data_IF_592376229995
#
_entry.id   IF_592376229995
#
_cell.length_a   1.000
_cell.length_b   1.000
_cell.length_c   1.000
_cell.angle_alpha   90.00
_cell.angle_beta   90.00
_cell.angle_gamma   90.00
#
_symmetry.space_group_name_H-M   'P 1'
#
loop_
_entity.id
_entity.type
_entity.pdbx_description
1 polymer ?
#
# COMPACT_ATOMS: atom_id res chain seq x y z
N UNK A 1 -37.02 -20.84 -58.62
CA UNK A 1 -35.66 -21.14 -57.76
C UNK A 1 -36.38 -21.73 -56.36
N UNK A 2 -36.03 -23.35 -56.14
CA UNK A 2 -36.55 -23.46 -55.41
C UNK A 2 -35.58 -23.83 -53.89
N UNK A 3 -35.71 -22.57 -52.86
CA UNK A 3 -34.71 -22.89 -52.02
C UNK A 3 -35.13 -23.68 -51.35
N UNK A 4 -34.05 -24.87 -50.65
CA UNK A 4 -33.74 -26.02 -50.42
C UNK A 4 -33.99 -25.38 -48.50
N UNK A 5 -35.20 -26.05 -48.29
CA UNK A 5 -35.68 -25.83 -46.90
C UNK A 5 -34.61 -26.41 -45.61
N UNK A 6 -34.29 -26.99 -46.30
CA UNK A 6 -32.58 -27.97 -45.36
C UNK A 6 -31.51 -26.56 -45.38
N UNK A 7 -31.38 -26.09 -46.21
CA UNK A 7 -30.35 -24.92 -45.66
C UNK A 7 -30.90 -23.49 -45.06
N UNK A 8 -32.50 -23.08 -45.55
CA UNK A 8 -33.09 -22.44 -44.66
C UNK A 8 -33.02 -22.53 -43.20
N UNK A 9 -33.17 -24.18 -43.08
CA UNK A 9 -33.52 -24.92 -41.68
C UNK A 9 -31.83 -24.45 -40.69
N UNK A 10 -30.99 -24.74 -41.62
CA UNK A 10 -29.42 -24.90 -41.41
C UNK A 10 -29.11 -23.28 -40.97
N UNK A 11 -29.32 -22.17 -42.12
CA UNK A 11 -29.09 -20.92 -41.74
C UNK A 11 -29.63 -20.59 -40.29
N UNK A 12 -31.17 -20.66 -39.88
CA UNK A 12 -31.68 -20.24 -38.70
C UNK A 12 -31.07 -20.80 -37.24
N UNK A 13 -30.73 -22.06 -37.99
CA UNK A 13 -30.17 -22.62 -36.24
C UNK A 13 -28.91 -22.35 -35.88
N UNK A 14 -28.14 -21.57 -37.36
CA UNK A 14 -26.53 -20.86 -36.37
C UNK A 14 -27.09 -19.75 -36.16
N UNK A 15 -27.97 -18.95 -36.37
CA UNK A 15 -28.07 -17.69 -36.21
C UNK A 15 -28.85 -17.85 -34.58
N UNK A 16 -29.58 -18.37 -34.09
CA UNK A 16 -30.19 -19.19 -33.15
C UNK A 16 -29.13 -18.72 -32.28
N UNK A 17 -27.87 -20.04 -32.33
CA UNK A 17 -27.17 -20.51 -31.67
C UNK A 17 -26.27 -19.23 -31.58
N UNK A 18 -25.72 -18.51 -32.45
CA UNK A 18 -24.81 -17.10 -32.36
C UNK A 18 -25.42 -16.07 -30.90
N UNK A 19 -26.55 -15.98 -31.74
CA UNK A 19 -27.79 -14.84 -30.62
C UNK A 19 -27.38 -15.52 -28.98
N UNK A 20 -27.60 -16.73 -28.81
CA UNK A 20 -27.22 -17.89 -27.49
C UNK A 20 -25.92 -17.96 -27.30
N UNK A 21 -25.04 -17.69 -27.90
CA UNK A 21 -23.59 -17.37 -27.53
C UNK A 21 -23.52 -15.87 -26.93
N UNK A 22 -24.16 -15.16 -27.68
CA UNK A 22 -23.51 -13.25 -27.35
C UNK A 22 -24.37 -12.79 -26.00
N UNK A 23 -25.42 -13.75 -25.78
CA UNK A 23 -26.25 -13.55 -24.32
C UNK A 23 -25.55 -14.22 -23.02
N UNK A 24 -25.14 -15.32 -23.52
CA UNK A 24 -24.30 -15.87 -22.49
C UNK A 24 -23.38 -15.05 -22.19
N UNK A 25 -22.74 -14.88 -23.30
CA UNK A 25 -21.01 -13.56 -22.59
C UNK A 25 -21.53 -12.81 -22.22
N UNK A 26 -22.75 -12.18 -22.17
CA UNK A 26 -23.47 -10.62 -21.24
C UNK A 26 -23.75 -11.31 -20.00
N UNK A 27 -23.42 -12.59 -19.82
CA UNK A 27 -24.63 -13.12 -18.18
C UNK A 27 -23.52 -13.48 -17.64
N UNK A 28 -22.47 -14.23 -18.16
CA UNK A 28 -21.29 -15.19 -17.27
C UNK A 28 -20.32 -13.59 -17.28
N UNK A 29 -20.06 -12.92 -16.41
CA UNK A 29 -18.67 -11.73 -16.67
C UNK A 29 -17.37 -12.38 -16.57
N UNK A 30 -17.36 -12.60 -17.93
CA UNK A 30 -15.45 -13.27 -18.40
C UNK A 30 -15.13 -11.80 -19.16
N UNK A 31 -14.76 -11.04 -18.04
CA UNK A 31 -14.50 -9.74 -18.06
C UNK A 31 -13.96 -8.63 -17.12
N UNK A 32 -15.16 -8.97 -16.43
CA UNK A 32 -14.77 -8.19 -14.85
C UNK A 32 -13.73 -8.96 -14.11
N UNK A 33 -12.89 -8.82 -13.80
CA UNK A 33 -12.38 -9.48 -12.58
C UNK A 33 -12.63 -9.01 -11.37
N UNK A 34 -13.12 -9.59 -10.97
CA UNK A 34 -13.79 -8.28 -9.57
C UNK A 34 -12.57 -8.66 -8.84
N UNK A 35 -11.86 -7.59 -8.87
CA UNK A 35 -10.54 -6.87 -8.06
C UNK A 35 -11.35 -7.37 -6.27
N UNK A 36 -10.88 -8.62 -6.02
CA UNK A 36 -11.48 -8.83 -4.23
C UNK A 36 -10.92 -7.01 -3.60
N UNK A 37 -12.57 -6.50 -3.13
CA UNK A 37 -12.77 -5.28 -2.12
C UNK A 37 -10.68 -5.88 -1.54
N UNK A 38 -10.06 -5.11 -1.83
CA UNK A 38 -8.64 -4.83 -0.81
C UNK A 38 -9.61 -4.47 0.59
N UNK A 39 -8.68 -5.08 1.70
CA UNK A 39 -9.58 -5.15 2.97
C UNK A 39 -9.72 -3.85 3.10
N UNK A 40 -10.74 -2.95 4.12
CA UNK A 40 -10.78 -1.26 4.39
C UNK A 40 -9.98 -1.50 5.38
N UNK A 41 -8.53 -1.37 5.31
CA UNK A 41 -8.05 -0.99 6.50
C UNK A 41 -8.61 0.23 6.72
N UNK A 42 -9.40 0.24 8.16
CA UNK A 42 -9.22 1.46 8.81
C UNK A 42 -8.06 1.89 8.82
N UNK A 43 -7.99 3.42 8.64
CA UNK A 43 -6.63 3.70 9.10
C UNK A 43 -6.41 3.77 10.68
N UNK A 44 -5.55 2.53 10.95
CA UNK A 44 -5.19 2.13 12.41
C UNK A 44 -4.07 3.13 12.81
N UNK A 45 -4.73 3.52 14.29
CA UNK A 45 -4.13 5.31 14.70
C UNK A 45 -2.65 4.96 15.02
N UNK A 46 -2.18 6.01 14.40
CA UNK A 46 -0.59 5.92 15.53
C UNK A 46 -0.33 5.22 16.81
N UNK A 47 0.42 4.53 17.42
CA UNK A 47 0.25 3.75 18.48
C UNK A 47 0.36 5.07 19.70
N UNK A 48 0.13 4.63 20.33
CA UNK A 48 -0.10 6.04 21.44
C UNK A 48 1.10 5.88 22.05
N UNK A 49 1.69 7.82 22.05
CA UNK A 49 3.40 7.90 22.38
C UNK A 49 4.32 7.56 21.07
N UNK A 50 3.89 7.29 19.94
CA UNK A 50 4.24 7.88 18.74
C UNK A 50 3.97 9.31 17.70
N UNK A 51 4.51 9.98 17.80
CA UNK A 51 5.22 11.05 17.02
C UNK A 51 5.99 10.66 15.87
N UNK A 52 4.87 11.50 14.61
CA UNK A 52 5.66 11.58 13.52
C UNK A 52 5.60 12.44 12.30
N UNK A 53 7.12 13.33 12.59
CA UNK A 53 7.18 14.51 12.18
C UNK A 53 7.72 13.89 10.68
N UNK A 54 7.57 14.59 9.68
CA UNK A 54 7.57 14.46 7.94
C UNK A 54 8.50 15.63 7.52
N UNK A 55 9.54 15.75 7.00
CA UNK A 55 10.26 16.85 6.72
C UNK A 55 10.98 16.69 4.90
N UNK A 56 11.37 17.44 4.28
CA UNK A 56 11.24 17.39 2.41
C UNK A 56 12.80 16.58 2.75
N UNK A 57 13.31 16.32 3.69
CA UNK A 57 14.65 15.16 3.90
C UNK A 57 14.91 13.97 4.64
N UNK A 58 13.75 13.38 4.96
CA UNK A 58 13.15 12.55 6.34
C UNK A 58 11.77 12.70 6.94
N UNK A 59 12.02 11.18 8.11
CA UNK A 59 11.00 11.47 9.19
C UNK A 59 12.07 11.21 10.21
N UNK A 60 11.62 12.36 11.61
CA UNK A 60 11.33 11.84 12.80
C UNK A 60 10.91 11.14 13.26
N UNK A 61 10.98 10.29 13.70
CA UNK A 61 9.80 9.30 14.51
C UNK A 61 9.63 9.49 16.34
N UNK A 62 9.41 10.32 16.75
CA UNK A 62 9.48 10.66 18.57
C UNK A 62 8.33 9.42 19.35
N UNK A 63 9.15 9.04 20.41
CA UNK A 63 8.85 7.96 21.22
C UNK A 63 8.54 8.38 22.72
N UNK A 64 7.34 8.70 23.33
CA UNK A 64 8.06 9.30 24.45
C UNK A 64 8.21 8.58 25.72
N UNK A 65 9.19 8.77 26.28
CA UNK A 65 9.77 8.49 27.85
C UNK A 65 10.70 7.46 27.12
N UNK A 66 11.14 7.14 25.78
CA UNK A 66 11.86 6.68 24.97
C UNK A 66 11.29 4.75 25.22
N UNK A 67 10.37 4.70 25.78
CA UNK A 67 9.53 3.51 25.46
C UNK A 67 9.25 2.97 24.12
N UNK A 68 10.36 1.71 23.63
CA UNK A 68 10.16 1.14 22.63
C UNK A 68 9.44 -0.40 22.67
N UNK A 69 8.97 -0.70 23.96
CA UNK A 69 9.05 -1.79 24.11
C UNK A 69 7.86 -2.61 23.10
N UNK A 70 6.87 -1.83 23.30
CA UNK A 70 5.66 -1.73 22.13
C UNK A 70 5.64 -1.49 20.32
N UNK A 71 7.00 -0.77 20.77
CA UNK A 71 7.51 -0.72 19.15
C UNK A 71 8.60 -1.27 18.20
N UNK A 72 8.53 -2.06 18.83
CA UNK A 72 9.88 -3.25 18.79
C UNK A 72 9.80 -4.22 17.54
N UNK A 73 7.97 -4.01 16.43
CA UNK A 73 8.12 -4.55 14.97
C UNK A 73 8.74 -3.77 14.31
N UNK A 74 8.73 -4.40 12.89
CA UNK A 74 9.48 -3.69 11.80
C UNK A 74 8.73 -2.67 11.11
N UNK A 75 9.59 -1.33 10.37
CA UNK A 75 8.90 -0.10 9.77
C UNK A 75 9.05 -0.47 8.70
N UNK A 76 8.60 0.13 7.56
CA UNK A 76 8.27 0.14 6.43
C UNK A 76 8.45 1.95 6.10
N UNK A 77 9.22 2.04 5.09
CA UNK A 77 8.93 3.49 4.34
C UNK A 77 9.05 3.41 2.88
N UNK A 78 7.90 3.70 2.59
CA UNK A 78 7.49 3.69 1.12
C UNK A 78 7.71 5.61 1.12
N UNK A 79 8.78 5.30 -0.39
CA UNK A 79 8.89 6.84 -0.50
C UNK A 79 8.95 7.16 -2.44
N UNK A 80 7.66 8.04 -2.60
CA UNK A 80 7.16 7.89 -4.00
C UNK A 80 8.37 9.28 -4.57
N UNK A 81 8.92 8.84 -5.72
CA UNK A 81 10.06 9.98 -6.02
C UNK A 81 8.82 10.92 -6.86
N UNK A 82 9.11 11.95 -7.04
CA UNK A 82 8.94 12.93 -8.40
C UNK A 82 8.74 12.48 -9.84
N UNK A 83 10.06 12.17 -10.09
CA UNK A 83 10.66 11.34 -11.08
C UNK A 83 10.45 9.85 -10.92
N UNK A 84 9.66 8.87 -11.54
CA UNK A 84 8.99 7.45 -11.80
C UNK A 84 9.97 6.67 -12.17
N UNK A 85 11.35 6.94 -13.08
CA UNK A 85 12.13 6.20 -13.47
C UNK A 85 13.14 6.15 -12.02
N UNK A 86 12.96 6.32 -10.45
CA UNK A 86 13.77 7.08 -9.42
C UNK A 86 12.90 5.74 -8.69
N UNK A 87 11.89 5.34 -9.56
CA UNK A 87 11.18 4.55 -8.04
C UNK A 87 11.62 2.85 -8.68
N UNK A 88 12.09 1.93 -7.61
CA UNK A 88 12.11 0.53 -7.67
C UNK A 88 10.58 -0.47 -8.45
N UNK A 89 10.68 -1.30 -8.53
CA UNK A 89 9.54 -1.79 -9.50
C UNK A 89 8.01 -2.05 -9.32
N UNK A 90 7.49 -1.75 -7.82
CA UNK A 90 6.82 -1.23 -7.14
C UNK A 90 6.41 -0.15 -7.04
N UNK A 91 7.15 1.04 -8.06
CA UNK A 91 6.51 2.80 -7.73
C UNK A 91 6.72 3.10 -7.03
N UNK A 92 7.64 2.70 -5.95
CA UNK A 92 8.31 3.46 -4.72
C UNK A 92 9.48 3.11 -4.44
N UNK A 93 10.35 4.12 -3.64
CA UNK A 93 11.76 3.22 -3.06
C UNK A 93 10.94 2.59 -1.61
N UNK A 94 11.91 1.80 -1.42
CA UNK A 94 11.50 0.51 -0.09
C UNK A 94 12.55 0.88 0.86
N UNK A 95 12.08 1.53 1.99
CA UNK A 95 13.04 0.93 3.23
C UNK A 95 12.35 0.54 4.08
N UNK A 96 13.08 -0.54 4.87
CA UNK A 96 12.87 -1.20 6.30
C UNK A 96 14.11 -1.26 7.18
N UNK A 97 12.94 -0.43 8.25
CA UNK A 97 14.20 -0.57 10.05
C UNK A 97 13.51 -0.37 10.82
N UNK A 98 14.23 -1.40 12.01
CA UNK A 98 13.37 -1.12 13.18
C UNK A 98 14.41 -0.27 14.06
N UNK A 99 13.18 0.47 15.35
CA UNK A 99 14.00 1.47 16.02
C UNK A 99 14.81 0.79 17.05
N UNK A 100 15.21 -0.11 16.96
CA UNK A 100 15.97 -1.02 18.55
C UNK A 100 17.58 -1.17 17.45
N UNK A 101 17.43 -1.09 16.14
CA UNK A 101 18.92 -0.87 15.14
C UNK A 101 19.41 0.86 14.90
N UNK A 102 18.16 1.73 15.03
CA UNK A 102 18.53 3.03 15.10
C UNK A 102 19.09 3.63 16.17
N UNK A 103 19.89 4.76 16.02
CA UNK A 103 20.61 5.47 17.15
C UNK A 103 19.66 6.75 17.71
N UNK A 104 18.94 6.57 18.73
CA UNK A 104 18.30 7.57 19.17
C UNK A 104 18.96 8.85 19.83
N UNK A 105 18.57 10.16 19.33
CA UNK A 105 18.74 10.93 19.85
C UNK A 105 17.74 11.11 21.08
N UNK A 106 18.43 11.52 22.11
CA UNK A 106 17.53 11.73 23.89
C UNK A 106 17.23 12.90 23.72
N UNK A 107 16.03 13.45 23.66
CA UNK A 107 15.60 15.30 24.27
C UNK A 107 14.79 15.35 25.74
N UNK A 108 15.74 15.91 25.95
CA UNK A 108 14.83 16.33 27.69
C UNK A 108 13.32 17.50 27.26
N UNK A 109 12.33 16.92 27.16
CA UNK A 109 10.90 17.69 27.32
C UNK A 109 11.65 18.31 28.52
N UNK A 110 10.48 20.30 28.29
CA UNK A 110 10.15 21.17 29.38
C UNK A 110 9.82 20.54 30.93
N UNK A 111 8.52 19.09 31.10
CA UNK A 111 8.23 18.45 31.79
C UNK A 111 9.07 17.64 32.42
N UNK A 112 10.32 17.52 32.25
CA UNK A 112 11.41 16.61 32.31
C UNK A 112 11.28 15.18 32.11
N UNK A 113 10.40 14.84 31.17
CA UNK A 113 10.02 13.61 30.60
C UNK A 113 11.27 13.81 29.30
N UNK A 114 11.87 12.75 29.16
CA UNK A 114 13.09 11.74 28.39
C UNK A 114 12.04 11.76 27.38
N UNK A 115 12.21 11.97 25.62
CA UNK A 115 11.97 11.78 24.73
C UNK A 115 13.04 11.51 23.57
N UNK A 116 12.67 10.08 22.80
CA UNK A 116 13.64 9.64 22.12
C UNK A 116 13.48 10.11 20.55
N UNK A 117 14.13 10.68 19.78
CA UNK A 117 13.64 10.86 18.52
C UNK A 117 14.64 9.57 17.35
N UNK A 118 14.30 9.27 16.38
CA UNK A 118 14.16 8.28 15.85
C UNK A 118 14.59 8.95 14.05
N UNK A 119 15.83 9.47 12.88
CA UNK A 119 15.37 10.03 12.37
C UNK A 119 16.03 8.76 10.52
N UNK A 120 15.44 8.95 10.02
CA UNK A 120 15.35 8.52 8.70
C UNK A 120 15.43 9.22 7.76
N UNK A 121 16.66 9.25 7.08
CA UNK A 121 16.51 10.24 5.80
C UNK A 121 16.03 9.14 4.60
N UNK A 122 15.45 9.99 3.63
CA UNK A 122 14.97 9.87 2.25
C UNK A 122 16.09 9.70 1.33
N UNK A 123 15.77 8.91 0.42
CA UNK A 123 16.59 8.84 -0.86
C UNK A 123 17.30 9.79 -1.49
N UNK A 124 17.97 10.34 -2.18
CA UNK A 124 19.13 11.41 -2.21
C UNK A 124 18.42 12.19 -3.76
N UNK A 125 16.42 11.77 -4.02
CA UNK A 125 16.07 12.72 -4.86
C UNK A 125 14.82 13.01 -4.17
N UNK A 126 14.18 14.04 -5.36
CA UNK A 126 13.03 14.52 -5.02
C UNK A 126 11.20 13.73 -4.76
N UNK A 127 10.80 14.17 -3.32
CA UNK A 127 9.96 13.24 -2.68
C UNK A 127 8.53 13.73 -2.69
N UNK A 128 7.54 13.29 -3.39
CA UNK A 128 6.33 14.03 -3.41
C UNK A 128 5.56 13.18 -2.41
N UNK A 129 5.68 12.07 -2.06
CA UNK A 129 4.60 11.07 -1.17
C UNK A 129 5.19 10.36 -0.45
N UNK A 130 5.02 10.23 0.94
CA UNK A 130 5.40 8.81 1.81
C UNK A 130 4.55 8.08 2.29
N UNK A 131 4.86 6.59 2.54
CA UNK A 131 3.53 6.14 3.25
C UNK A 131 4.91 5.39 4.50
N UNK A 132 4.61 5.53 5.41
CA UNK A 132 5.68 4.72 6.51
C UNK A 132 4.02 3.75 7.92
N UNK A 133 4.87 2.55 7.97
CA UNK A 133 3.62 2.42 9.02
C UNK A 133 4.78 0.89 10.05
N UNK A 134 4.12 0.82 10.75
CA UNK A 134 4.48 -0.50 11.43
C UNK A 134 4.06 -2.02 10.82
N UNK A 135 5.19 -3.17 10.52
CA UNK A 135 4.23 -4.57 10.17
C UNK A 135 5.10 -5.93 11.24
N UNK A 136 4.15 -6.76 11.07
CA UNK A 136 4.69 -7.75 11.77
C UNK A 136 4.21 -8.73 10.72
N UNK A 137 5.39 -9.95 10.66
CA UNK A 137 5.42 -10.76 9.36
C UNK A 137 5.10 -12.30 10.72
N UNK A 138 3.92 -12.81 11.72
CA UNK A 138 3.57 -13.91 11.64
C UNK A 138 4.16 -15.12 11.02
N UNK A 139 4.71 -15.87 11.32
CA UNK A 139 4.93 -17.69 10.66
C UNK A 139 5.60 -17.31 9.57
N UNK A 140 6.47 -16.18 8.72
CA UNK A 140 6.71 -16.26 7.48
C UNK A 140 5.93 -16.03 6.61
N UNK A 141 4.56 -15.96 6.75
CA UNK A 141 3.19 -15.28 5.51
C UNK A 141 3.44 -14.04 5.57
N UNK A 142 2.91 -13.28 4.45
CA UNK A 142 2.06 -12.08 4.43
C UNK A 142 2.39 -11.06 5.23
N UNK A 143 2.83 -9.86 5.06
CA UNK A 143 2.80 -8.55 6.63
C UNK A 143 1.44 -8.49 6.90
N UNK A 144 1.44 -8.54 8.41
CA UNK A 144 0.15 -7.48 9.19
C UNK A 144 0.85 -6.57 9.22
N UNK A 145 -0.06 -5.49 8.51
CA UNK A 145 0.22 -4.35 8.83
C UNK A 145 -0.69 -3.17 9.95
N UNK A 146 0.69 -3.07 11.09
CA UNK A 146 -0.05 -2.71 12.19
C UNK A 146 -0.43 -1.19 12.61
N UNK A 147 -0.29 -1.21 11.46
CA UNK A 147 -0.77 0.72 10.98
C UNK A 147 0.30 1.12 9.61
N UNK A 148 0.05 2.09 9.36
CA UNK A 148 0.43 2.99 8.39
C UNK A 148 -0.55 4.24 8.23
N UNK A 149 0.92 5.48 7.95
CA UNK A 149 0.15 7.09 7.76
C UNK A 149 0.95 7.16 6.07
N UNK A 150 0.23 7.75 5.46
CA UNK A 150 0.33 8.51 4.17
C UNK A 150 0.65 9.97 4.32
N UNK A 151 1.77 10.50 3.75
CA UNK A 151 1.71 11.88 3.70
C UNK A 151 2.25 12.61 2.14
N UNK A 152 1.49 13.43 1.60
CA UNK A 152 2.00 13.99 0.81
C UNK A 152 2.72 15.33 1.30
N UNK A 153 3.76 15.39 0.23
CA UNK A 153 4.45 17.03 1.03
C UNK A 153 4.80 17.67 -0.55
N UNK A 154 3.84 17.67 -1.96
CA UNK A 154 3.67 18.22 -2.64
C UNK A 154 2.65 19.64 -1.80
N UNK A 155 3.06 20.79 -1.48
CA UNK A 155 2.11 21.70 -1.57
C UNK A 155 3.08 23.31 -1.42
#
# INVERSE_FOLDING_TARGET
>A
MKVDLKILIGVVFFALIAVGVLSFARWTGVGKSVAAPAPVVAPVALPEGLGVEVTSSGITLEVKACDIDKLGDEFFLHQYPADTSKAGAEGFINQQFNLKALKPVVTQGQAGAAHCQYRVEFAPVAITRIAIGQFRTPQGHCCDILWNKEVSLDE
#
